data_IF_608335501600
#
_entry.id   IF_608335501600
#
_cell.length_a   1.000
_cell.length_b   1.000
_cell.length_c   1.000
_cell.angle_alpha   90.00
_cell.angle_beta   90.00
_cell.angle_gamma   90.00
#
_symmetry.space_group_name_H-M   'P 1'
#
loop_
_entity.id
_entity.type
_entity.pdbx_description
1 polymer ?
#
# COMPACT_ATOMS: atom_id res chain seq x y z
N UNK A 1 -5.47 -2.38 -25.82
CA UNK A 1 -4.06 -1.96 -25.19
C UNK A 1 -3.82 -2.69 -23.69
N UNK A 2 -4.47 -2.22 -23.15
CA UNK A 2 -4.67 -2.87 -21.12
C UNK A 2 -4.42 -3.96 -21.10
N UNK A 3 -5.53 -4.94 -22.08
CA UNK A 3 -5.84 -6.05 -22.04
C UNK A 3 -4.76 -7.04 -22.58
N UNK A 4 -3.73 -6.76 -23.33
CA UNK A 4 -2.74 -7.79 -23.71
C UNK A 4 -1.38 -7.34 -23.24
N UNK A 5 -1.33 -6.09 -22.52
CA UNK A 5 -0.24 -5.96 -21.25
C UNK A 5 -0.02 -7.14 -20.41
N UNK A 6 -1.73 -7.66 -19.48
CA UNK A 6 -1.90 -8.74 -18.40
C UNK A 6 -1.72 -9.74 -19.27
N UNK A 7 -2.11 -10.13 -20.36
CA UNK A 7 -1.83 -11.04 -21.46
C UNK A 7 -0.33 -11.65 -21.33
N UNK A 8 0.45 -10.86 -21.53
CA UNK A 8 1.94 -10.69 -21.84
C UNK A 8 2.51 -10.75 -20.60
N UNK A 9 2.30 -10.34 -19.56
CA UNK A 9 2.49 -10.89 -18.47
C UNK A 9 2.03 -12.17 -17.78
N UNK A 10 1.09 -12.77 -18.29
CA UNK A 10 0.80 -14.38 -17.98
C UNK A 10 1.66 -15.18 -18.98
N UNK A 11 1.72 -14.49 -20.30
CA UNK A 11 2.51 -15.48 -21.04
C UNK A 11 3.82 -15.73 -20.54
N UNK A 12 4.71 -14.72 -20.28
CA UNK A 12 5.92 -14.52 -19.99
C UNK A 12 6.13 -15.88 -18.48
N UNK A 13 4.91 -15.56 -17.70
CA UNK A 13 5.05 -15.92 -16.18
C UNK A 13 4.75 -17.84 -16.92
N UNK A 14 3.93 -18.41 -18.16
CA UNK A 14 3.65 -19.70 -18.64
C UNK A 14 5.13 -20.28 -19.02
N UNK A 15 5.80 -19.47 -20.11
CA UNK A 15 7.16 -20.02 -20.80
C UNK A 15 8.62 -19.76 -20.36
N UNK A 16 8.73 -19.35 -19.07
CA UNK A 16 9.31 -19.91 -17.61
C UNK A 16 8.97 -20.83 -16.91
N UNK A 17 9.92 -22.27 -16.45
CA UNK A 17 9.38 -23.00 -15.37
C UNK A 17 8.35 -23.58 -15.63
N UNK A 18 8.79 -24.71 -16.33
CA UNK A 18 8.32 -26.15 -16.15
C UNK A 18 8.83 -26.31 -14.39
N UNK A 19 8.04 -27.92 -13.71
CA UNK A 19 8.10 -27.71 -12.56
C UNK A 19 9.33 -27.43 -11.88
N UNK A 20 10.06 -26.53 -10.86
CA UNK A 20 11.19 -27.20 -9.98
C UNK A 20 11.06 -27.15 -8.51
N UNK A 21 11.19 -28.49 -8.14
CA UNK A 21 11.07 -28.59 -6.98
C UNK A 21 12.09 -28.10 -6.17
N UNK A 22 11.46 -26.98 -5.54
CA UNK A 22 12.40 -26.03 -4.62
C UNK A 22 12.85 -26.92 -3.09
N UNK A 23 14.37 -27.24 -2.75
CA UNK A 23 14.30 -27.98 -1.55
C UNK A 23 14.96 -26.63 -0.74
N UNK A 24 14.84 -26.44 0.09
CA UNK A 24 14.80 -25.03 1.85
C UNK A 24 16.47 -24.85 1.23
N UNK A 25 16.72 -23.77 0.90
CA UNK A 25 18.10 -23.47 0.45
C UNK A 25 18.31 -22.16 -0.48
N UNK A 26 17.88 -22.26 -1.36
CA UNK A 26 17.88 -21.33 -2.00
C UNK A 26 17.19 -20.18 -2.25
N UNK A 27 17.60 -18.61 -2.74
CA UNK A 27 16.50 -17.44 -3.01
C UNK A 27 15.63 -18.22 -4.46
N UNK A 28 14.36 -17.19 -3.19
CA UNK A 28 12.93 -17.82 -3.93
C UNK A 28 12.82 -16.36 -4.74
N UNK A 29 11.75 -16.43 -6.09
CA UNK A 29 11.48 -15.47 -6.61
C UNK A 29 10.12 -16.09 -6.38
N UNK A 30 9.62 -14.53 -6.30
CA UNK A 30 7.88 -14.34 -6.37
C UNK A 30 7.49 -13.40 -7.49
N UNK A 31 6.12 -13.58 -7.75
CA UNK A 31 5.74 -12.38 -8.69
C UNK A 31 4.37 -11.56 -8.04
N UNK A 32 3.96 -10.75 -7.79
CA UNK A 32 2.86 -9.95 -7.49
C UNK A 32 2.68 -8.82 -8.57
N UNK A 33 0.86 -8.95 -8.52
CA UNK A 33 0.13 -7.77 -9.66
C UNK A 33 -0.84 -7.24 -8.65
N UNK A 34 -0.74 -5.92 -8.23
CA UNK A 34 -1.99 -5.16 -7.63
C UNK A 34 -2.75 -4.10 -8.48
N UNK A 35 -3.96 -3.91 -8.36
CA UNK A 35 -4.92 -2.91 -9.26
C UNK A 35 -5.67 -2.28 -8.02
N UNK A 36 -5.45 -1.10 -8.27
CA UNK A 36 -6.43 -0.55 -7.28
C UNK A 36 -7.41 0.61 -8.35
N UNK A 37 -8.52 0.62 -7.85
CA UNK A 37 -9.56 1.91 -8.49
C UNK A 37 -10.39 2.52 -7.17
N UNK A 38 -10.25 3.93 -7.47
CA UNK A 38 -10.34 4.57 -5.99
C UNK A 38 -11.43 5.68 -6.62
N UNK A 39 -12.58 5.89 -6.16
CA UNK A 39 -13.89 6.96 -6.31
C UNK A 39 -13.46 7.78 -5.08
N UNK A 40 -14.16 8.92 -5.42
CA UNK A 40 -13.82 10.26 -3.77
C UNK A 40 -14.93 11.22 -4.53
N UNK A 41 -15.70 11.89 -3.59
CA UNK A 41 -16.72 12.99 -3.77
C UNK A 41 -15.92 14.42 -4.21
N UNK A 42 -14.82 14.39 -3.65
CA UNK A 42 -14.10 15.68 -3.94
C UNK A 42 -13.69 16.10 -5.50
N UNK A 43 -14.40 17.28 -5.69
CA UNK A 43 -14.63 17.63 -7.26
C UNK A 43 -13.35 18.32 -7.70
N UNK A 44 -12.15 19.00 -6.57
CA UNK A 44 -11.01 19.57 -7.20
C UNK A 44 -9.78 17.73 -7.38
N UNK A 45 -9.21 18.23 -8.62
CA UNK A 45 -7.71 17.90 -8.69
C UNK A 45 -6.72 18.58 -8.10
N UNK A 46 -5.91 18.22 -7.20
CA UNK A 46 -4.72 19.16 -6.42
C UNK A 46 -3.75 18.00 -6.25
N UNK A 47 -2.15 18.52 -6.99
CA UNK A 47 -1.38 17.87 -7.14
C UNK A 47 -0.95 17.06 -6.24
N UNK A 48 -0.64 18.50 -5.17
CA UNK A 48 -0.10 17.96 -3.82
C UNK A 48 -1.01 17.18 -3.01
N UNK A 49 -2.35 17.09 -2.81
CA UNK A 49 -3.00 16.37 -2.26
C UNK A 49 -2.92 14.45 -2.41
N UNK A 50 -2.73 14.69 -4.14
CA UNK A 50 -2.32 12.98 -4.92
C UNK A 50 -0.97 13.15 -4.66
N UNK A 51 0.04 14.05 -4.10
CA UNK A 51 1.25 13.34 -3.66
C UNK A 51 0.96 12.82 -2.19
N UNK A 52 0.50 12.52 -1.18
CA UNK A 52 0.42 12.73 0.02
C UNK A 52 -0.31 11.06 -0.31
N UNK A 53 -1.01 11.08 -1.18
CA UNK A 53 -2.27 10.02 -0.83
C UNK A 53 -1.49 8.90 -1.64
N UNK A 54 -0.20 9.27 -2.66
CA UNK A 54 0.13 8.20 -2.97
C UNK A 54 0.67 7.59 -1.85
N UNK A 55 1.50 8.09 -1.25
CA UNK A 55 2.34 8.07 0.06
C UNK A 55 2.31 6.56 1.14
N UNK A 56 0.39 7.50 1.62
CA UNK A 56 -0.43 6.39 1.79
C UNK A 56 -0.57 5.36 1.27
N UNK A 57 -0.97 5.22 0.24
CA UNK A 57 -1.15 3.71 -0.79
C UNK A 57 0.13 3.20 -0.80
N UNK A 58 1.30 3.62 -1.14
CA UNK A 58 2.42 2.78 -1.21
C UNK A 58 2.69 2.32 0.44
N UNK A 59 2.10 2.62 1.44
CA UNK A 59 2.45 2.31 3.04
C UNK A 59 1.78 0.77 2.99
N UNK A 60 0.18 1.09 2.35
CA UNK A 60 -0.95 -0.02 2.52
C UNK A 60 -0.46 -0.92 1.47
N UNK A 61 0.05 -0.97 0.33
CA UNK A 61 0.54 -2.20 -0.38
C UNK A 61 1.97 -2.62 0.04
N UNK A 62 2.74 -1.68 1.02
CA UNK A 62 4.21 -2.89 1.39
C UNK A 62 3.26 -3.20 2.44
N UNK A 63 2.63 -2.68 3.10
CA UNK A 63 2.42 -4.02 4.25
C UNK A 63 1.45 -5.36 4.14
N UNK A 64 0.64 -4.73 2.85
CA UNK A 64 -0.06 -6.47 2.54
C UNK A 64 0.92 -6.94 1.53
N UNK A 65 1.97 -6.62 1.08
CA UNK A 65 3.24 -7.10 0.42
C UNK A 65 3.62 -8.42 1.32
N UNK A 66 4.58 -7.54 2.28
CA UNK A 66 4.82 -8.48 3.51
C UNK A 66 4.12 -9.53 4.12
N UNK A 67 3.03 -9.22 4.48
CA UNK A 67 2.12 -9.89 5.52
C UNK A 67 1.25 -11.20 4.47
N UNK A 68 2.11 -11.33 3.37
CA UNK A 68 1.89 -12.34 2.14
C UNK A 68 3.12 -13.61 1.99
N UNK A 69 4.56 -12.73 2.40
CA UNK A 69 5.46 -13.68 2.27
C UNK A 69 5.45 -14.75 3.26
N UNK A 70 6.30 -15.83 2.37
CA UNK A 70 6.26 -17.47 2.95
C UNK A 70 7.44 -16.72 3.92
N UNK A 71 7.27 -17.34 5.43
CA UNK A 71 8.49 -17.47 6.47
C UNK A 71 9.08 -18.43 6.62
N UNK A 72 9.14 -19.66 5.84
CA UNK A 72 9.95 -20.60 5.35
C UNK A 72 10.91 -20.41 4.52
N UNK A 73 11.38 -18.87 4.46
CA UNK A 73 12.35 -18.61 2.94
C UNK A 73 13.20 -18.01 3.65
N UNK A 74 14.44 -17.93 3.31
CA UNK A 74 15.77 -17.08 3.82
C UNK A 74 15.73 -15.70 3.19
N UNK A 75 15.73 -16.14 2.17
CA UNK A 75 15.68 -15.02 0.98
C UNK A 75 14.43 -14.73 -0.05
N UNK A 76 14.20 -13.48 -0.22
CA UNK A 76 13.12 -13.55 -1.21
C UNK A 76 13.01 -12.52 -2.11
N UNK A 77 12.95 -12.10 -3.19
CA UNK A 77 12.96 -11.61 -3.84
C UNK A 77 11.75 -11.49 -5.00
N UNK A 78 10.91 -10.26 -4.96
CA UNK A 78 9.63 -10.19 -4.93
C UNK A 78 9.64 -8.99 -6.16
N UNK A 79 10.02 -8.98 -7.43
CA UNK A 79 9.60 -7.76 -8.24
C UNK A 79 7.96 -8.13 -8.73
N UNK A 80 7.71 -6.75 -8.65
CA UNK A 80 5.99 -6.49 -8.62
C UNK A 80 5.47 -5.37 -9.66
N UNK A 81 4.14 -5.33 -9.56
CA UNK A 81 3.36 -4.48 -11.06
C UNK A 81 2.31 -3.68 -10.31
N UNK A 82 1.75 -2.51 -9.93
CA UNK A 82 0.81 -1.57 -9.85
C UNK A 82 0.60 -1.02 -10.38
N UNK A 83 -1.21 -0.76 -10.77
CA UNK A 83 -1.79 -0.07 -11.26
C UNK A 83 -2.91 0.99 -10.18
N UNK A 84 -2.96 2.01 -10.59
CA UNK A 84 -3.90 2.44 -9.93
C UNK A 84 -5.21 3.45 -10.82
N UNK A 85 -6.33 3.67 -10.53
CA UNK A 85 -6.94 4.23 -11.61
C UNK A 85 -8.16 5.24 -10.23
N UNK A 86 -8.16 6.78 -10.76
CA UNK A 86 -9.00 7.31 -10.13
C UNK A 86 -9.92 8.38 -11.14
N UNK A 87 -10.44 9.02 -11.23
CA UNK A 87 -11.23 10.01 -11.70
C UNK A 87 -10.22 10.77 -12.90
N UNK A 88 -9.64 11.62 -12.15
CA UNK A 88 -8.59 12.47 -12.24
C UNK A 88 -6.84 12.14 -12.24
N UNK A 89 -6.63 11.43 -12.11
CA UNK A 89 -5.46 10.43 -11.54
C UNK A 89 -5.40 8.83 -12.24
N UNK A 90 -4.03 8.42 -13.18
CA UNK A 90 -3.83 6.81 -13.24
C UNK A 90 -2.43 7.24 -13.00
N UNK A 91 -2.36 6.08 -12.32
CA UNK A 91 -1.27 5.29 -12.40
C UNK A 91 -0.75 3.81 -12.41
N UNK A 92 0.56 3.60 -13.02
CA UNK A 92 1.11 2.45 -13.89
C UNK A 92 2.43 2.17 -13.53
N UNK A 93 2.85 0.85 -12.83
CA UNK A 93 4.25 0.83 -12.24
C UNK A 93 4.78 -0.24 -11.95
N UNK A 94 5.99 -0.22 -10.72
CA UNK A 94 6.35 -1.39 -10.17
C UNK A 94 7.59 -1.48 -9.59
N UNK A 95 7.91 -2.27 -9.29
CA UNK A 95 9.15 -2.63 -8.22
C UNK A 95 9.65 -3.76 -7.96
N UNK A 96 10.61 -3.34 -7.01
CA UNK A 96 11.24 -4.92 -6.76
C UNK A 96 11.22 -4.65 -5.26
N UNK A 97 10.80 -5.66 -4.00
CA UNK A 97 11.43 -6.19 -2.87
C UNK A 97 12.39 -6.80 -2.55
N UNK A 98 13.04 -6.91 -1.98
CA UNK A 98 14.61 -7.80 -1.93
C UNK A 98 14.31 -7.91 0.40
N UNK A 99 14.05 -9.50 0.45
CA UNK A 99 14.30 -9.55 2.00
C UNK A 99 15.39 -10.75 2.38
N UNK A 100 15.89 -10.41 3.06
CA UNK A 100 16.93 -11.48 3.86
C UNK A 100 16.68 -11.49 5.13
N UNK A 101 16.54 -12.52 5.56
CA UNK A 101 16.47 -13.52 7.11
C UNK A 101 17.32 -13.23 7.79
N UNK A 102 18.00 -12.80 8.66
CA UNK A 102 18.92 -12.39 9.49
C UNK A 102 18.64 -13.44 11.03
N UNK A 103 16.97 -13.75 11.67
CA UNK A 103 16.96 -14.39 12.14
C UNK A 103 16.01 -15.15 12.08
N UNK A 104 14.87 -16.00 12.60
CA UNK A 104 14.04 -16.46 12.02
C UNK A 104 12.89 -15.08 12.55
N UNK A 105 11.84 -15.13 11.97
CA UNK A 105 10.87 -14.62 11.56
C UNK A 105 11.26 -13.36 12.00
N UNK A 106 12.82 -12.78 11.38
CA UNK A 106 12.71 -10.90 11.29
C UNK A 106 13.46 -11.22 9.85
N UNK A 107 13.48 -9.86 9.38
CA UNK A 107 13.83 -9.90 7.56
C UNK A 107 14.32 -8.43 8.31
N UNK A 108 15.35 -8.69 7.37
CA UNK A 108 15.94 -6.76 6.57
C UNK A 108 15.70 -6.43 5.13
N UNK A 109 15.60 -5.66 4.63
CA UNK A 109 15.15 -5.22 2.59
C UNK A 109 14.79 -3.87 2.62
N UNK A 110 14.48 -4.20 1.03
CA UNK A 110 14.95 -2.87 0.63
C UNK A 110 13.62 -2.99 -0.68
N UNK A 111 13.07 -1.81 -0.29
CA UNK A 111 12.12 -1.88 -1.68
C UNK A 111 12.63 -0.64 -2.60
N UNK A 112 12.28 -0.54 -4.12
CA UNK A 112 12.84 0.32 -4.74
C UNK A 112 11.26 0.23 -5.90
N UNK A 113 11.01 1.22 -6.01
CA UNK A 113 9.68 1.72 -6.78
C UNK A 113 10.04 2.79 -7.92
N UNK A 114 9.22 2.40 -8.72
CA UNK A 114 9.22 3.43 -10.11
C UNK A 114 7.88 3.08 -10.58
N UNK A 115 7.28 4.48 -11.11
CA UNK A 115 5.48 4.65 -11.23
C UNK A 115 5.15 5.61 -12.73
N UNK A 116 4.87 5.40 -13.62
CA UNK A 116 4.21 6.74 -14.37
C UNK A 116 3.38 6.70 -14.04
N UNK A 117 2.92 8.43 -13.74
CA UNK A 117 1.66 8.98 -12.96
C UNK A 117 1.19 9.79 -14.27
N UNK A 118 -0.42 9.87 -14.57
CA UNK A 118 -1.09 10.67 -15.34
C UNK A 118 -1.91 11.28 -14.70
N UNK A 119 -2.54 12.67 -15.21
CA UNK A 119 -3.38 13.77 -14.52
C UNK A 119 -3.97 14.22 -15.63
N UNK A 120 -5.67 14.46 -15.52
CA UNK A 120 -6.05 14.79 -16.45
C UNK A 120 -6.69 16.05 -15.28
N UNK A 121 -6.29 17.13 -16.12
CA UNK A 121 -7.14 18.66 -15.42
C UNK A 121 -8.09 18.42 -16.01
N UNK A 122 -9.39 19.06 -15.56
CA UNK A 122 -11.06 19.23 -15.96
C UNK A 122 -11.41 20.61 -16.19
N UNK A 123 -10.43 21.52 -15.81
CA UNK A 123 -10.35 23.05 -16.00
C UNK A 123 -9.89 23.52 -17.52
N UNK A 124 -9.07 23.00 -17.83
CA UNK A 124 -8.19 23.39 -19.26
C UNK A 124 -8.26 22.20 -19.63
N UNK A 125 -9.13 21.98 -21.26
CA UNK A 125 -9.48 20.60 -21.78
C UNK A 125 -8.06 20.42 -22.08
N UNK A 126 -7.54 19.08 -21.78
CA UNK A 126 -6.46 17.90 -22.59
C UNK A 126 -5.43 18.18 -21.96
N UNK A 127 -5.04 19.15 -21.03
CA UNK A 127 -3.48 19.38 -20.64
C UNK A 127 -3.30 17.96 -19.35
N UNK A 128 -3.12 16.63 -20.60
CA UNK A 128 -2.61 15.72 -19.42
C UNK A 128 -1.05 16.00 -19.15
N UNK A 129 -0.78 16.29 -17.58
CA UNK A 129 0.37 16.04 -17.11
C UNK A 129 1.16 14.03 -17.24
N UNK A 130 2.10 13.73 -17.73
CA UNK A 130 2.42 12.83 -17.34
C UNK A 130 4.31 12.87 -16.36
N UNK A 131 4.06 11.78 -16.01
CA UNK A 131 5.91 12.10 -15.22
C UNK A 131 6.31 10.19 -14.33
N UNK A 132 7.21 10.59 -14.37
CA UNK A 132 7.85 9.29 -13.41
C UNK A 132 7.83 10.11 -12.36
N UNK A 133 7.11 8.90 -10.39
CA UNK A 133 7.31 9.20 -9.20
C UNK A 133 7.97 7.88 -9.04
N UNK A 134 9.03 8.01 -8.09
CA UNK A 134 9.64 6.20 -7.42
C UNK A 134 9.77 6.90 -6.12
N UNK A 135 10.48 5.68 -5.28
CA UNK A 135 10.39 5.52 -3.87
C UNK A 135 11.38 4.74 -3.61
N UNK A 136 11.91 4.54 -2.85
CA UNK A 136 13.43 3.83 -1.87
C UNK A 136 13.03 3.67 -0.51
N UNK A 137 13.04 2.35 0.24
CA UNK A 137 12.82 1.78 1.19
C UNK A 137 13.53 1.16 1.29
N UNK A 138 13.96 1.62 3.11
CA UNK A 138 14.86 0.76 3.96
C UNK A 138 13.72 -0.32 4.68
N UNK A 139 13.74 -1.39 5.08
CA UNK A 139 12.75 -2.33 5.53
C UNK A 139 13.31 -2.86 6.92
N UNK A 140 12.57 -2.81 7.90
CA UNK A 140 12.90 -4.07 9.15
C UNK A 140 11.10 -4.62 9.06
N UNK A 141 11.39 -6.01 9.43
CA UNK A 141 9.80 -6.71 9.58
C UNK A 141 10.16 -7.61 10.70
N UNK A 142 9.42 -7.97 11.42
CA UNK A 142 9.48 -9.05 12.49
C UNK A 142 7.85 -9.83 12.38
N UNK A 143 7.73 -10.90 11.74
CA UNK A 143 6.22 -12.03 11.24
C UNK A 143 6.86 -12.39 12.47
N UNK A 144 5.86 -12.65 13.83
CA UNK A 144 6.09 -13.96 14.52
C UNK A 144 4.81 -14.92 14.49
N UNK A 145 5.20 -16.02 14.98
CA UNK A 145 4.41 -17.38 15.17
C UNK A 145 3.00 -17.09 15.17
N UNK A 146 2.44 -15.95 15.63
CA UNK A 146 0.95 -15.55 16.07
C UNK A 146 0.44 -14.40 15.51
N UNK A 147 1.26 -14.31 14.50
CA UNK A 147 0.77 -13.06 13.22
C UNK A 147 0.92 -11.22 14.13
N UNK A 148 1.75 -11.29 14.80
CA UNK A 148 2.02 -10.43 15.81
C UNK A 148 3.70 -9.77 14.37
N UNK A 149 3.10 -8.71 13.77
CA UNK A 149 3.86 -8.23 12.31
C UNK A 149 4.20 -6.92 12.90
N UNK A 150 5.63 -6.60 13.09
CA UNK A 150 5.97 -5.28 13.45
C UNK A 150 6.44 -4.90 11.83
N UNK A 151 6.77 -3.72 11.38
CA UNK A 151 6.71 -3.02 10.16
C UNK A 151 7.65 -1.63 10.04
N UNK A 152 8.63 -1.43 10.46
CA UNK A 152 9.22 -0.18 9.97
C UNK A 152 9.95 0.09 8.64
N UNK A 153 10.17 1.36 8.47
CA UNK A 153 10.22 1.85 7.09
C UNK A 153 10.23 2.59 6.88
N UNK A 154 11.88 3.57 7.17
CA UNK A 154 11.95 4.73 6.43
C UNK A 154 12.09 4.37 5.14
N UNK A 155 11.70 6.06 4.82
CA UNK A 155 12.08 5.64 2.88
C UNK A 155 12.38 7.23 2.67
N UNK A 156 12.53 7.52 1.43
CA UNK A 156 12.72 8.67 0.46
C UNK A 156 11.83 8.44 -1.10
N UNK A 157 11.28 10.24 -1.38
CA UNK A 157 10.21 9.92 -2.28
C UNK A 157 11.21 10.81 -3.40
N UNK A 158 10.80 10.60 -4.68
CA UNK A 158 11.19 11.87 -5.51
C UNK A 158 10.20 11.34 -6.47
N UNK A 159 9.40 13.05 -6.49
CA UNK A 159 8.55 13.17 -8.05
C UNK A 159 9.03 14.28 -8.51
N UNK A 160 9.07 13.86 -10.19
CA UNK A 160 9.30 14.73 -11.23
C UNK A 160 8.36 15.29 -12.16
N UNK A 161 7.45 16.25 -11.55
CA UNK A 161 6.39 16.41 -12.59
C UNK A 161 6.43 17.62 -13.49
N UNK A 162 5.83 17.82 -14.48
CA UNK A 162 5.61 18.94 -15.33
C UNK A 162 5.67 20.24 -14.23
N UNK A 163 6.36 21.34 -13.59
CA UNK A 163 6.51 22.41 -13.04
C UNK A 163 6.55 21.92 -11.66
N UNK A 164 6.57 20.93 -11.05
CA UNK A 164 6.65 20.56 -9.61
C UNK A 164 7.59 19.82 -9.31
N UNK A 165 8.85 19.96 -8.35
CA UNK A 165 9.75 19.20 -8.02
C UNK A 165 9.40 18.66 -6.50
N UNK A 166 8.87 17.36 -6.55
CA UNK A 166 8.80 16.84 -4.45
C UNK A 166 9.92 16.07 -4.34
N UNK A 167 10.49 15.71 -3.48
CA UNK A 167 11.64 15.09 -2.54
C UNK A 167 11.25 15.29 -1.27
N UNK A 168 10.94 13.68 -0.48
CA UNK A 168 10.66 13.92 0.78
C UNK A 168 10.85 12.48 1.46
N UNK A 169 11.79 12.52 2.43
CA UNK A 169 12.01 11.53 3.58
C UNK A 169 11.30 11.30 4.65
N UNK A 170 10.42 10.10 5.28
CA UNK A 170 9.98 9.68 6.18
C UNK A 170 10.30 8.47 6.74
N UNK A 171 9.14 7.65 7.59
CA UNK A 171 9.06 6.62 8.45
C UNK A 171 7.57 6.42 8.45
N UNK A 172 7.80 4.97 8.18
CA UNK A 172 6.22 4.58 8.27
C UNK A 172 6.69 3.10 9.58
N UNK A 173 5.56 3.38 10.59
CA UNK A 173 5.91 1.56 11.30
C UNK A 173 4.15 1.45 11.30
N UNK A 174 4.24 0.39 11.48
CA UNK A 174 2.98 -0.47 11.80
C UNK A 174 3.26 -1.79 12.55
N UNK A 175 1.93 -1.94 13.54
CA UNK A 175 2.35 -2.72 14.54
C UNK A 175 0.69 -3.21 14.60
N UNK A 176 0.74 -5.34 13.91
CA UNK A 176 -0.39 -5.48 14.55
C UNK A 176 0.05 -6.87 15.87
N UNK A 177 -0.95 -7.14 16.27
CA UNK A 177 -1.02 -7.55 17.75
C UNK A 177 -2.06 -8.20 17.38
N UNK A 178 -1.96 -9.60 17.85
CA UNK A 178 -3.36 -10.65 17.72
C UNK A 178 -4.25 -10.16 19.31
N UNK A 179 -5.28 -9.76 19.41
CA UNK A 179 -5.92 -9.75 20.32
C UNK A 179 -6.54 -11.22 21.05
N UNK A 180 -6.29 -11.22 22.31
CA UNK A 180 -6.77 -12.79 23.08
C UNK A 180 -7.84 -11.85 23.95
N UNK A 181 -9.36 -11.88 23.84
CA UNK A 181 -9.90 -11.53 24.57
C UNK A 181 -10.79 -12.74 25.75
N UNK A 182 -10.39 -13.66 25.80
CA UNK A 182 -10.64 -15.25 26.09
C UNK A 182 -11.13 -14.82 27.66
N UNK A 183 -9.80 -13.59 28.18
CA UNK A 183 -10.36 -13.07 29.83
C UNK A 183 -11.34 -12.59 30.00
N UNK A 184 -12.25 -11.89 28.58
CA UNK A 184 -13.42 -11.11 28.49
C UNK A 184 -14.68 -12.02 28.92
N UNK A 185 -14.67 -13.03 28.03
CA UNK A 185 -15.67 -14.19 28.11
C UNK A 185 -16.36 -13.74 26.75
N UNK A 186 -15.51 -12.65 26.24
CA UNK A 186 -15.79 -12.71 24.01
C UNK A 186 -14.86 -13.57 23.56
N UNK A 187 -15.54 -14.48 23.43
CA UNK A 187 -14.90 -15.52 22.25
C UNK A 187 -14.72 -15.35 20.50
N UNK A 188 -13.94 -14.28 20.38
CA UNK A 188 -13.52 -13.47 19.17
C UNK A 188 -12.70 -13.52 18.76
N UNK A 189 -12.07 -15.31 18.51
CA UNK A 189 -11.27 -16.36 18.35
C UNK A 189 -10.35 -15.04 16.15
N UNK A 190 -9.33 -14.93 16.24
CA UNK A 190 -8.77 -14.21 14.64
C UNK A 190 -9.44 -12.93 14.97
N UNK A 191 -9.20 -12.09 15.75
CA UNK A 191 -9.58 -10.80 15.92
C UNK A 191 -7.69 -10.51 15.90
N UNK A 192 -7.28 -9.49 15.38
CA UNK A 192 -6.45 -8.40 15.43
C UNK A 192 -6.30 -6.95 15.23
N UNK A 193 -5.68 -6.30 16.76
CA UNK A 193 -5.44 -5.35 16.67
C UNK A 193 -4.47 -4.21 15.98
N UNK A 194 -4.46 -3.44 15.57
CA UNK A 194 -3.31 -2.92 14.78
C UNK A 194 -2.79 -1.42 15.04
N UNK A 195 -1.95 -0.57 15.24
CA UNK A 195 -1.43 0.90 15.53
C UNK A 195 -0.39 1.05 14.39
N UNK A 196 -0.47 2.19 13.90
CA UNK A 196 0.42 2.46 12.49
C UNK A 196 0.70 3.93 12.74
N UNK A 197 2.06 4.53 12.63
CA UNK A 197 2.11 6.32 12.07
C UNK A 197 2.90 6.07 10.93
N UNK A 198 2.41 7.18 10.52
CA UNK A 198 3.37 7.70 9.94
C UNK A 198 4.22 9.03 9.33
N UNK A 199 5.42 9.45 9.64
CA UNK A 199 5.60 10.92 9.89
C UNK A 199 6.66 11.25 8.70
N UNK A 200 6.59 12.12 7.79
CA UNK A 200 7.05 12.24 6.92
C UNK A 200 7.32 13.90 6.46
N UNK A 201 8.22 14.14 5.83
CA UNK A 201 8.58 15.69 5.36
C UNK A 201 8.93 15.89 4.12
N UNK A 202 8.27 16.84 3.43
CA UNK A 202 8.42 16.56 2.16
C UNK A 202 8.52 18.16 1.76
N UNK A 203 10.10 18.40 0.42
CA UNK A 203 10.30 19.50 0.16
C UNK A 203 9.40 19.93 -1.38
N UNK A 204 8.70 20.64 -1.20
CA UNK A 204 7.87 20.93 -2.95
C UNK A 204 8.77 22.29 -3.26
N UNK A 205 9.01 22.16 -4.69
CA UNK A 205 9.36 23.31 -5.49
C UNK A 205 8.60 23.30 -6.65
N UNK A 206 7.83 24.84 -7.11
CA UNK A 206 7.28 25.42 -7.97
C UNK A 206 8.16 25.97 -9.25
N UNK A 207 8.87 25.27 -10.40
CA UNK A 207 9.39 25.72 -11.33
C UNK A 207 8.73 27.28 -11.85
N UNK A 208 7.33 27.76 -11.42
CA UNK A 208 7.12 29.23 -12.17
C UNK A 208 7.84 30.17 -11.66
N UNK A 209 7.93 30.13 -10.03
CA UNK A 209 8.49 31.25 -9.20
C UNK A 209 9.50 30.92 -8.15
N UNK A 210 10.71 31.46 -8.38
CA UNK A 210 12.05 30.92 -7.96
C UNK A 210 12.34 31.23 -6.60
N UNK A 211 11.12 31.11 -5.07
CA UNK A 211 11.36 31.78 -4.44
C UNK A 211 11.20 30.97 -3.23
N UNK A 212 9.80 30.58 -3.29
CA UNK A 212 9.31 29.24 -2.03
C UNK A 212 9.41 28.19 -2.06
N UNK A 213 10.42 27.60 -1.86
CA UNK A 213 10.09 26.27 -1.31
C UNK A 213 9.51 25.96 -0.05
N UNK A 214 8.36 24.98 -0.25
CA UNK A 214 7.30 24.98 0.87
C UNK A 214 8.02 23.33 1.79
N UNK A 215 7.74 23.57 2.82
CA UNK A 215 7.99 22.30 3.67
C UNK A 215 6.93 21.92 4.09
N UNK A 216 6.30 21.09 3.78
CA UNK A 216 5.39 19.97 4.21
C UNK A 216 5.40 18.89 4.66
N UNK A 217 5.13 19.26 6.37
CA UNK A 217 5.13 17.94 7.47
C UNK A 217 4.02 17.51 7.64
N UNK A 218 4.34 15.86 7.62
CA UNK A 218 2.77 15.44 7.93
C UNK A 218 2.97 14.38 8.99
N UNK A 219 2.21 13.92 10.17
CA UNK A 219 2.04 13.13 11.17
C UNK A 219 0.96 12.37 10.82
N UNK A 220 0.86 11.31 10.79
CA UNK A 220 -0.49 10.25 10.67
C UNK A 220 -0.10 9.32 11.51
N UNK A 221 -1.47 9.15 13.14
CA UNK A 221 -1.56 8.20 13.57
C UNK A 221 -2.90 7.37 13.50
N UNK A 222 -2.39 6.12 12.98
CA UNK A 222 -4.00 5.16 12.71
C UNK A 222 -4.13 3.90 14.32
N UNK A 223 -5.27 3.74 14.47
CA UNK A 223 -5.36 2.69 15.09
C UNK A 223 -6.43 1.59 14.20
N UNK A 224 -6.51 0.39 14.32
CA UNK A 224 -7.56 -0.20 14.35
C UNK A 224 -7.93 -1.78 14.72
N UNK A 225 -9.19 -2.52 14.09
CA UNK A 225 -9.26 -3.86 14.17
C UNK A 225 -9.37 -4.39 12.58
N UNK A 226 -9.11 -5.66 12.37
CA UNK A 226 -9.04 -6.52 11.64
C UNK A 226 -9.57 -7.78 12.16
N UNK A 227 -10.61 -8.74 11.43
CA UNK A 227 -11.31 -9.52 12.15
C UNK A 227 -11.17 -10.68 10.88
N UNK A 228 -10.68 -11.56 10.73
CA UNK A 228 -10.76 -12.54 10.22
C UNK A 228 -10.89 -14.15 10.75
N UNK A 229 -11.95 -14.74 10.59
CA UNK A 229 -12.81 -15.93 11.01
C UNK A 229 -11.90 -16.80 11.30
N UNK A 230 -11.55 -17.66 12.14
CA UNK A 230 -10.49 -18.88 12.19
C UNK A 230 -10.99 -19.77 11.20
N UNK A 231 -12.37 -20.04 11.21
CA UNK A 231 -13.12 -21.02 10.16
C UNK A 231 -12.99 -20.46 8.85
N UNK A 232 -11.72 -20.54 8.42
CA UNK A 232 -11.38 -20.60 7.07
C UNK A 232 -12.41 -22.23 6.28
N UNK A 233 -13.29 -21.69 4.74
CA UNK A 233 -13.23 -22.68 3.68
C UNK A 233 -12.44 -23.15 3.24
N UNK A 234 -11.75 -24.46 3.35
CA UNK A 234 -10.66 -25.51 2.75
C UNK A 234 -11.79 -26.63 2.39
N UNK A 235 -11.18 -26.86 1.65
CA UNK A 235 -11.18 -28.21 -0.04
C UNK A 235 -10.29 -28.22 -0.62
N UNK A 236 -9.25 -29.24 -0.21
CA UNK A 236 -8.20 -29.36 -0.80
C UNK A 236 -7.22 -28.35 -0.57
N UNK A 237 -6.63 -28.20 -1.99
CA UNK A 237 -5.62 -27.02 -1.73
C UNK A 237 -6.38 -25.61 -2.19
N UNK A 238 -7.59 -25.59 -2.20
CA UNK A 238 -8.38 -24.43 -1.85
C UNK A 238 -8.92 -23.60 -0.31
N UNK A 239 -8.29 -22.41 -0.06
CA UNK A 239 -8.10 -21.63 1.31
C UNK A 239 -8.87 -20.57 0.73
N UNK A 240 -10.20 -19.94 1.56
CA UNK A 240 -10.73 -18.58 1.44
C UNK A 240 -10.93 -18.42 3.19
N UNK A 241 -10.33 -17.25 3.12
CA UNK A 241 -10.24 -16.03 4.34
C UNK A 241 -10.80 -14.91 4.29
N UNK A 242 -12.39 -15.12 5.22
CA UNK A 242 -13.03 -13.77 4.53
C UNK A 242 -12.31 -12.43 5.84
N UNK A 243 -12.45 -11.26 5.37
CA UNK A 243 -11.89 -10.11 5.94
C UNK A 243 -12.24 -9.21 6.23
N UNK A 244 -12.38 -8.92 7.84
CA UNK A 244 -13.14 -7.41 7.98
C UNK A 244 -12.48 -6.38 8.44
N UNK A 245 -12.06 -5.32 8.35
CA UNK A 245 -11.23 -4.51 8.63
C UNK A 245 -11.91 -2.85 9.35
N UNK A 246 -11.75 -2.57 10.77
CA UNK A 246 -12.18 -1.05 10.58
C UNK A 246 -10.79 -0.26 11.46
N UNK A 247 -10.99 0.86 11.15
CA UNK A 247 -9.74 1.76 11.61
C UNK A 247 -10.21 2.78 11.50
N UNK A 248 -9.45 3.53 12.18
CA UNK A 248 -9.24 5.26 12.68
C UNK A 248 -8.03 5.67 12.45
N UNK A 249 -7.81 6.93 11.73
CA UNK A 249 -6.69 7.73 11.48
C UNK A 249 -6.89 9.10 11.97
N UNK A 250 -5.81 9.81 12.10
CA UNK A 250 -5.54 11.45 12.44
C UNK A 250 -4.57 11.72 12.25
N UNK A 251 -4.47 12.76 11.33
CA UNK A 251 -3.30 13.41 10.97
C UNK A 251 -3.10 14.99 11.94
N UNK A 252 -1.17 15.27 12.61
CA UNK A 252 -1.56 16.15 13.59
C UNK A 252 -1.09 17.39 12.76
N UNK A 253 -0.69 17.42 11.74
CA UNK A 253 -0.05 18.35 11.20
C UNK A 253 -0.39 19.17 9.85
N UNK A 254 -1.38 18.66 9.77
CA UNK A 254 -2.54 19.39 8.48
C UNK A 254 -1.70 20.97 8.00
N UNK A 255 -2.18 22.05 8.67
CA UNK A 255 -2.04 23.20 8.83
C UNK A 255 -0.78 23.38 8.10
N UNK A 256 0.61 22.58 8.28
CA UNK A 256 1.77 22.44 8.12
C UNK A 256 1.95 21.18 6.33
N UNK A 257 1.11 20.63 6.46
CA UNK A 257 0.70 19.54 5.30
C UNK A 257 0.25 20.16 3.99
N UNK A 258 -0.44 20.93 4.39
CA UNK A 258 -1.20 22.21 3.41
C UNK A 258 -1.18 23.61 3.07
N UNK A 259 0.22 24.19 3.92
CA UNK A 259 0.77 25.76 4.38
C UNK A 259 0.90 26.44 3.04
N UNK A 260 0.75 25.93 1.48
CA UNK A 260 0.40 26.73 0.76
C UNK A 260 -1.10 27.07 0.23
N UNK A 261 -2.11 26.36 1.10
CA UNK A 261 -3.61 26.60 0.57
C UNK A 261 -4.41 27.06 1.27
N UNK A 262 -5.38 27.45 1.33
CA UNK A 262 -6.51 28.15 1.78
C UNK A 262 -7.55 26.92 1.27
N UNK A 263 -7.39 25.87 1.75
CA UNK A 263 -8.26 24.76 1.80
C UNK A 263 -9.87 25.27 2.53
N UNK A 264 -10.59 24.84 2.52
CA UNK A 264 -12.15 24.94 3.17
C UNK A 264 -12.93 23.57 3.86
N UNK A 265 -11.84 22.36 3.49
CA UNK A 265 -12.44 21.35 4.06
C UNK A 265 -10.99 20.58 3.94
N UNK A 266 -10.97 19.82 5.76
CA UNK A 266 -9.90 19.48 6.52
C UNK A 266 -10.20 18.07 6.93
N UNK A 267 -9.51 17.11 5.78
CA UNK A 267 -9.52 15.41 6.73
C UNK A 267 -8.41 15.42 7.89
N UNK A 268 -9.00 15.97 8.53
CA UNK A 268 -8.10 15.52 10.09
C UNK A 268 -8.39 13.87 10.41
N UNK A 269 -9.52 13.47 10.73
CA UNK A 269 -10.45 12.61 11.09
C UNK A 269 -10.34 11.68 10.14
N UNK A 270 -10.25 10.60 10.18
CA UNK A 270 -10.66 9.44 9.08
C UNK A 270 -10.94 8.20 9.45
N UNK A 271 -12.44 7.84 9.34
CA UNK A 271 -13.06 6.53 9.70
C UNK A 271 -12.37 5.43 8.39
N UNK A 272 -11.78 3.81 8.78
CA UNK A 272 -11.84 3.09 7.10
C UNK A 272 -12.76 2.28 7.81
N UNK A 273 -13.61 1.41 6.59
CA UNK A 273 -14.14 0.54 6.90
C UNK A 273 -13.44 -0.76 5.88
N UNK A 274 -13.77 -2.00 5.89
CA UNK A 274 -13.15 -2.62 4.69
C UNK A 274 -13.66 -4.13 4.95
N UNK A 275 -13.89 -4.65 4.07
CA UNK A 275 -14.22 -6.31 3.55
C UNK A 275 -13.61 -6.94 2.69
N UNK A 276 -12.55 -7.83 2.60
CA UNK A 276 -12.05 -8.41 1.81
C UNK A 276 -12.18 -10.23 2.03
N UNK A 277 -11.79 -10.11 0.73
CA UNK A 277 -11.15 -12.09 1.04
C UNK A 277 -10.10 -12.29 0.59
N UNK A 278 -8.94 -13.44 0.95
CA UNK A 278 -8.18 -13.92 0.48
C UNK A 278 -8.31 -15.35 0.42
N UNK A 279 -8.16 -15.71 -1.52
CA UNK A 279 -7.70 -16.78 -2.07
C UNK A 279 -7.08 -17.21 -2.27
N UNK A 280 -6.24 -19.02 -1.09
CA UNK A 280 -5.35 -19.52 -1.80
C UNK A 280 -5.26 -20.51 -2.40
N UNK A 281 -5.03 -20.89 -3.80
CA UNK A 281 -4.80 -22.29 -4.74
C UNK A 281 -3.37 -22.49 -5.20
N UNK A 282 -2.75 -23.52 -4.49
CA UNK A 282 -1.21 -23.79 -4.59
C UNK A 282 -0.49 -22.77 -4.63
N UNK A 283 0.34 -22.30 -5.57
CA UNK A 283 0.96 -21.55 -5.45
C UNK A 283 0.74 -19.96 -5.97
N UNK A 284 -0.82 -20.12 -6.26
CA UNK A 284 -0.95 -19.03 -6.03
C UNK A 284 -2.50 -18.26 -4.98
N UNK A 285 -2.20 -16.76 -4.63
CA UNK A 285 -2.90 -16.19 -3.47
C UNK A 285 -3.66 -15.28 -4.61
N UNK A 286 -4.72 -15.15 -4.33
CA UNK A 286 -5.70 -13.60 -4.53
C UNK A 286 -6.43 -12.92 -3.27
N UNK A 287 -6.12 -11.94 -2.99
CA UNK A 287 -6.77 -10.92 -2.57
C UNK A 287 -7.41 -9.81 -2.88
N UNK A 288 -8.41 -9.34 -2.37
CA UNK A 288 -9.67 -8.99 -2.92
C UNK A 288 -10.33 -8.19 -1.81
N UNK A 289 -10.26 -6.93 -1.79
CA UNK A 289 -10.65 -5.76 -0.93
C UNK A 289 -11.41 -4.46 -1.39
N UNK A 290 -12.58 -4.58 -0.61
CA UNK A 290 -13.71 -2.96 -0.56
C UNK A 290 -13.27 -2.06 0.57
N UNK A 291 -12.76 -1.11 0.54
CA UNK A 291 -12.40 -0.40 1.25
C UNK A 291 -13.11 1.12 1.63
N UNK A 292 -14.04 1.49 2.29
CA UNK A 292 -14.24 2.88 2.70
C UNK A 292 -13.41 3.64 3.96
N UNK A 293 -13.10 4.78 3.27
CA UNK A 293 -12.58 5.84 4.08
C UNK A 293 -13.49 6.93 3.73
N UNK A 294 -13.94 7.40 4.90
CA UNK A 294 -14.60 8.32 5.57
C UNK A 294 -14.44 9.54 6.67
N UNK A 295 -14.29 10.88 6.22
CA UNK A 295 -13.66 11.89 6.89
C UNK A 295 -14.90 12.48 7.58
N UNK A 296 -14.24 12.33 9.03
CA UNK A 296 -15.21 12.67 10.10
C UNK A 296 -15.57 14.35 10.14
N UNK A 297 -15.05 14.89 9.90
CA UNK A 297 -14.69 16.74 9.81
C UNK A 297 -15.33 17.48 8.57
N UNK A 298 -15.40 16.64 7.42
CA UNK A 298 -15.47 16.89 6.04
C UNK A 298 -16.63 16.27 5.59
N UNK A 299 -17.05 16.10 4.48
CA UNK A 299 -18.38 15.83 3.19
C UNK A 299 -17.27 14.65 2.75
N UNK A 300 -16.24 14.63 2.79
CA UNK A 300 -15.20 14.07 2.06
C UNK A 300 -15.17 12.47 2.30
N UNK A 301 -15.44 11.12 1.10
CA UNK A 301 -15.32 9.93 1.74
C UNK A 301 -14.69 9.41 -0.08
N UNK A 302 -14.21 8.54 0.46
CA UNK A 302 -13.60 8.21 -0.49
C UNK A 302 -13.62 6.39 -0.83
N UNK A 303 -14.07 5.55 -1.52
CA UNK A 303 -14.19 4.48 -1.90
C UNK A 303 -13.36 4.14 -3.31
N UNK A 304 -12.75 2.24 -2.18
CA UNK A 304 -11.49 1.83 -2.69
C UNK A 304 -11.79 0.05 -2.82
N UNK A 305 -11.45 0.18 -4.27
CA UNK A 305 -11.54 -1.42 -4.94
C UNK A 305 -10.10 -2.00 -5.12
N UNK A 306 -9.89 -2.57 -4.29
CA UNK A 306 -8.43 -3.30 -4.70
C UNK A 306 -8.63 -4.80 -4.79
N UNK A 307 -7.77 -4.82 -6.20
CA UNK A 307 -7.39 -6.78 -6.07
C UNK A 307 -5.61 -7.07 -6.65
N UNK A 308 -5.43 -7.79 -6.09
CA UNK A 308 -4.07 -8.54 -5.82
C UNK A 308 -3.84 -9.89 -5.87
N UNK A 309 -3.19 -10.22 -7.03
CA UNK A 309 -2.89 -11.72 -7.50
C UNK A 309 -1.07 -11.93 -7.34
N UNK A 310 -0.56 -12.56 -6.34
CA UNK A 310 0.68 -13.35 -5.80
C UNK A 310 0.73 -15.17 -6.31
N UNK A 311 1.74 -14.88 -7.15
CA UNK A 311 2.36 -16.33 -7.65
C UNK A 311 3.66 -16.52 -6.83
N UNK A 312 3.66 -17.62 -6.18
CA UNK A 312 5.43 -18.26 -5.80
C UNK A 312 5.26 -19.28 -6.56
N UNK A 313 6.74 -19.04 -7.16
CA UNK A 313 7.49 -20.46 -6.99
C UNK A 313 8.28 -21.37 -5.92
#
# INVERSE_FOLDING_TARGET
MKKKLLLGALLLATSAFAEMEVERGYGNIEFSASYNYTSSNVKGFDILKEMHKYEENQNIFLFNEISTINLDKNDIFRPYFVGESRKDYNNIGGGMLIFHSFQENKYIGLQVDGRKVNFKNKKIDQEKISTNRGMVRILYTEIGENRKNLLISPYYIFDNLKNVRNRGVGIYVRQEIPLNLSSYNLIEDGLTGYIEADAHRNKIRRDKNNKISNKNDSISLGAGLIYSPIESYENGNLKIKPEVTLGYSREFLEKRKYKSFNEKETNVDVLKVGIGVNIEYKNVTLNVEDAYEKSLNSRNYENRVSGKLTYKF
#
